data_IF_175542600915
#
_entry.id   IF_175542600915
#
_cell.length_a   1.000
_cell.length_b   1.000
_cell.length_c   1.000
_cell.angle_alpha   90.00
_cell.angle_beta   90.00
_cell.angle_gamma   90.00
#
_symmetry.space_group_name_H-M   'P 1'
#
loop_
_entity.id
_entity.type
_entity.pdbx_description
1 polymer ?
#
# COMPACT_ATOMS: atom_id res chain seq x y z
N UNK A 1 1.08 -17.72 1.12
CA UNK A 1 0.74 -16.83 0.81
C UNK A 1 0.76 -16.35 -1.18
N UNK A 2 -0.37 -15.56 -1.69
CA UNK A 2 -0.09 -15.50 -2.88
C UNK A 2 0.63 -14.07 -2.94
N UNK A 3 1.08 -13.41 -3.47
CA UNK A 3 2.00 -12.48 -3.78
C UNK A 3 1.27 -11.35 -4.78
N UNK A 4 1.07 -10.02 -4.43
CA UNK A 4 0.23 -9.44 -5.58
C UNK A 4 1.54 -8.09 -5.82
N UNK A 5 1.84 -7.68 -7.32
CA UNK A 5 2.30 -6.39 -7.59
C UNK A 5 0.97 -5.61 -7.93
N UNK A 6 1.31 -4.21 -7.39
CA UNK A 6 1.02 -2.97 -7.42
C UNK A 6 1.35 -2.10 -8.64
N UNK A 7 0.47 -1.94 -9.39
CA UNK A 7 0.73 -0.81 -10.38
C UNK A 7 0.01 0.52 -10.19
N UNK A 8 0.59 1.94 -10.46
CA UNK A 8 -0.81 2.92 -10.12
C UNK A 8 -1.45 3.02 -11.58
N UNK A 9 -2.71 3.66 -10.95
CA UNK A 9 -3.67 4.27 -12.65
C UNK A 9 -3.09 5.27 -13.07
N UNK A 10 -3.56 5.35 -14.39
CA UNK A 10 -3.56 6.58 -15.23
C UNK A 10 -4.56 7.19 -15.70
N UNK A 11 -5.76 7.07 -15.30
CA UNK A 11 -7.31 7.55 -15.37
C UNK A 11 -7.07 8.87 -14.69
N UNK A 12 -7.46 10.06 -15.44
CA UNK A 12 -7.19 11.60 -14.87
C UNK A 12 -7.89 11.53 -13.21
N UNK A 13 -9.11 11.56 -13.51
CA UNK A 13 -10.43 11.36 -12.34
C UNK A 13 -9.83 10.42 -10.99
N UNK A 14 -9.14 8.94 -11.18
CA UNK A 14 -8.17 8.57 -9.99
C UNK A 14 -6.88 8.83 -9.78
N UNK A 15 -6.00 9.33 -10.63
CA UNK A 15 -4.78 9.61 -10.72
C UNK A 15 -3.92 11.25 -9.89
N UNK A 16 -5.85 12.24 -10.37
CA UNK A 16 -5.57 13.48 -9.72
C UNK A 16 -5.83 13.52 -8.21
N UNK A 17 -5.20 14.54 -7.37
CA UNK A 17 -5.54 14.68 -6.37
C UNK A 17 -6.22 13.86 -4.89
N UNK A 18 -5.25 12.84 -5.28
CA UNK A 18 -5.39 11.57 -4.22
C UNK A 18 -4.80 11.77 -2.86
N UNK A 19 -4.16 13.22 -2.81
CA UNK A 19 -3.62 12.98 -1.38
C UNK A 19 -3.96 12.82 0.15
N UNK A 20 -4.99 13.16 0.13
CA UNK A 20 -5.92 12.80 1.26
C UNK A 20 -6.22 11.45 1.76
N UNK A 21 -6.83 10.84 0.71
CA UNK A 21 -6.94 9.42 0.72
C UNK A 21 -5.81 8.27 0.66
N UNK A 22 -4.15 8.39 0.17
CA UNK A 22 -2.85 8.14 0.09
C UNK A 22 -2.54 7.84 1.48
N UNK A 23 -3.29 6.25 1.91
CA UNK A 23 -2.72 5.62 3.22
C UNK A 23 -2.06 4.54 2.91
N UNK A 24 -0.44 4.51 2.52
CA UNK A 24 0.00 2.90 1.69
C UNK A 24 1.93 3.05 2.39
N UNK A 25 2.44 2.01 2.86
CA UNK A 25 3.74 2.16 2.91
C UNK A 25 4.43 0.87 1.83
N UNK A 26 5.15 1.93 0.88
CA UNK A 26 6.12 1.48 0.01
C UNK A 26 5.05 0.33 -0.83
N UNK A 27 5.76 -0.76 -0.91
CA UNK A 27 5.40 -1.57 -1.63
C UNK A 27 4.58 -2.89 -0.67
N UNK A 28 4.62 -2.79 0.65
CA UNK A 28 3.51 -3.72 1.31
C UNK A 28 2.29 -3.62 1.01
N UNK A 29 1.65 -2.36 1.41
CA UNK A 29 0.41 -1.86 1.09
C UNK A 29 0.19 -1.02 0.52
N UNK A 30 -1.38 -0.21 0.04
CA UNK A 30 -2.12 0.94 -0.03
C UNK A 30 -3.64 0.53 0.10
N UNK A 31 -4.25 1.44 0.68
CA UNK A 31 -5.61 1.11 1.38
C UNK A 31 -6.41 1.28 0.39
N UNK A 32 -6.24 2.36 -0.35
CA UNK A 32 -6.93 3.00 -1.99
C UNK A 32 -6.22 2.18 -2.82
N UNK A 33 -6.81 1.19 -3.85
CA UNK A 33 -5.89 0.60 -5.28
C UNK A 33 -7.08 1.10 -6.60
N UNK A 34 -7.29 2.10 -7.06
CA UNK A 34 -8.32 2.84 -7.85
C UNK A 34 -8.95 2.00 -8.71
N UNK A 35 -7.02 0.92 -9.87
CA UNK A 35 -7.21 -0.01 -10.57
C UNK A 35 -8.11 -1.09 -10.59
N UNK A 36 -8.86 -1.51 -8.56
CA UNK A 36 -9.28 -2.25 -8.37
C UNK A 36 -10.71 -2.23 -9.21
N UNK A 37 -11.26 -0.92 -9.81
CA UNK A 37 -12.59 0.47 -9.77
C UNK A 37 -12.30 -0.38 -11.42
N UNK A 38 -13.07 -1.19 -12.86
CA UNK A 38 -13.32 -1.50 -13.72
C UNK A 38 -13.00 -2.16 -14.12
N UNK A 39 -12.38 -3.36 -13.03
CA UNK A 39 -11.46 -4.32 -13.44
C UNK A 39 -12.34 -5.47 -14.11
N UNK A 40 -12.29 -6.83 -14.61
CA UNK A 40 -12.61 -7.74 -14.32
C UNK A 40 -14.06 -7.81 -13.40
N UNK A 41 -15.28 -7.55 -13.87
CA UNK A 41 -16.24 -8.02 -12.96
C UNK A 41 -16.02 -9.62 -12.75
N UNK A 42 -17.49 -9.92 -11.24
CA UNK A 42 -16.55 -10.78 -10.73
C UNK A 42 -17.90 -11.91 -11.27
N UNK A 43 -17.78 -13.10 -11.27
CA UNK A 43 -18.95 -13.81 -12.04
C UNK A 43 -18.45 -15.26 -10.86
N UNK A 44 -20.11 -15.81 -10.42
CA UNK A 44 -20.61 -16.62 -10.02
C UNK A 44 -21.73 -17.88 -10.69
N UNK A 45 -20.64 -18.42 -11.95
CA UNK A 45 -21.35 -19.22 -12.81
C UNK A 45 -21.79 -20.48 -12.52
N UNK A 46 -21.49 -20.94 -11.25
CA UNK A 46 -22.26 -21.93 -10.78
C UNK A 46 -23.69 -21.67 -9.89
N UNK A 47 -24.12 -20.24 -10.32
CA UNK A 47 -25.87 -19.97 -9.69
C UNK A 47 -26.07 -20.25 -11.01
N UNK A 48 -25.69 -20.44 -12.35
CA UNK A 48 -26.50 -20.66 -13.41
C UNK A 48 -26.20 -22.47 -13.82
N UNK A 49 -25.68 -23.45 -12.91
CA UNK A 49 -25.86 -24.56 -13.00
C UNK A 49 -26.44 -25.09 -12.92
N UNK A 50 -26.60 -26.33 -13.38
CA UNK A 50 -28.56 -27.44 -13.16
C UNK A 50 -28.65 -27.28 -11.43
N UNK A 51 -27.46 -27.57 -10.91
CA UNK A 51 -27.89 -27.67 -9.34
C UNK A 51 -28.40 -26.48 -8.93
N UNK A 52 -28.05 -25.43 -9.31
CA UNK A 52 -28.51 -24.09 -8.91
C UNK A 52 -30.12 -23.91 -9.62
N UNK A 53 -30.39 -24.67 -10.43
CA UNK A 53 -31.92 -24.32 -11.07
C UNK A 53 -31.55 -23.54 -12.19
N UNK A 54 -30.28 -23.67 -12.73
CA UNK A 54 -30.03 -23.54 -14.16
C UNK A 54 -29.68 -24.65 -15.58
N UNK A 55 -29.31 -24.72 -16.22
CA UNK A 55 -28.29 -25.23 -16.83
C UNK A 55 -26.87 -25.39 -18.14
N UNK A 56 -26.64 -26.63 -18.40
CA UNK A 56 -25.64 -26.60 -18.90
C UNK A 56 -25.56 -25.41 -19.81
N UNK A 57 -26.01 -25.21 -20.75
CA UNK A 57 -25.99 -24.19 -21.65
C UNK A 57 -25.75 -22.60 -20.78
N UNK A 58 -26.55 -22.44 -20.16
CA UNK A 58 -26.38 -21.17 -18.97
C UNK A 58 -24.74 -20.87 -18.78
N UNK A 59 -25.13 -22.24 -17.66
CA UNK A 59 -23.50 -22.40 -17.13
C UNK A 59 -21.92 -22.04 -17.95
N UNK A 60 -22.32 -22.78 -19.50
CA UNK A 60 -21.05 -22.67 -20.53
C UNK A 60 -21.16 -20.81 -20.71
N UNK A 61 -22.52 -20.02 -20.81
CA UNK A 61 -22.89 -18.87 -21.65
C UNK A 61 -21.80 -17.98 -20.56
N UNK A 62 -21.92 -18.07 -19.27
CA UNK A 62 -21.43 -17.12 -18.06
C UNK A 62 -19.59 -17.43 -18.15
N UNK A 63 -19.46 -18.49 -18.53
CA UNK A 63 -17.75 -18.90 -18.17
C UNK A 63 -17.24 -18.63 -19.83
N UNK A 64 -17.73 -18.59 -20.50
CA UNK A 64 -17.56 -18.17 -22.04
C UNK A 64 -17.99 -16.67 -22.48
N UNK A 65 -18.39 -15.90 -21.69
CA UNK A 65 -18.68 -14.34 -21.64
C UNK A 65 -18.06 -13.43 -20.76
N UNK A 66 -17.53 -14.21 -20.12
CA UNK A 66 -16.77 -13.11 -18.87
C UNK A 66 -15.80 -11.47 -19.99
N UNK A 67 -16.35 -10.73 -19.28
CA UNK A 67 -15.61 -9.18 -19.64
C UNK A 67 -13.89 -9.22 -18.63
N UNK A 68 -13.53 -8.44 -19.53
CA UNK A 68 -11.89 -8.34 -18.74
C UNK A 68 -11.91 -7.25 -18.10
N UNK A 69 -12.63 -6.19 -18.15
CA UNK A 69 -12.86 -5.49 -17.84
C UNK A 69 -14.54 -4.88 -17.30
N UNK A 70 -14.91 -4.02 -16.54
CA UNK A 70 -16.17 -3.45 -16.26
C UNK A 70 -16.21 -2.22 -16.68
N UNK A 71 -17.30 -1.58 -16.87
CA UNK A 71 -17.87 -0.06 -17.08
C UNK A 71 -18.43 0.60 -15.88
N UNK A 72 -17.86 1.88 -15.65
CA UNK A 72 -18.26 2.84 -14.38
C UNK A 72 -19.50 3.35 -14.67
N UNK A 73 -20.66 3.28 -14.48
CA UNK A 73 -21.27 4.05 -14.38
C UNK A 73 -21.78 5.35 -13.84
N UNK A 74 -20.89 5.41 -12.49
CA UNK A 74 -20.87 6.71 -11.89
C UNK A 74 -19.79 6.83 -10.91
N UNK A 75 -18.82 7.71 -10.55
CA UNK A 75 -17.90 7.82 -10.28
C UNK A 75 -18.05 9.66 -9.03
N UNK A 76 -17.86 9.74 -8.05
CA UNK A 76 -18.15 10.84 -7.16
C UNK A 76 -16.83 11.06 -6.28
N UNK A 77 -15.98 11.96 -5.93
CA UNK A 77 -15.01 12.46 -5.12
C UNK A 77 -15.02 13.73 -4.92
N UNK A 78 -15.12 13.65 -3.47
CA UNK A 78 -15.26 15.12 -2.45
C UNK A 78 -14.35 15.32 -1.81
N UNK A 79 -13.57 16.09 -1.81
CA UNK A 79 -12.68 16.79 -0.86
C UNK A 79 -12.36 18.25 -0.31
N UNK A 80 -12.50 18.02 1.14
CA UNK A 80 -12.33 19.57 1.92
C UNK A 80 -11.38 19.46 2.63
N UNK A 81 -10.30 20.62 2.28
CA UNK A 81 -8.89 20.46 3.00
C UNK A 81 -8.79 22.38 3.63
N UNK A 82 -9.11 21.79 5.11
CA UNK A 82 -9.38 22.63 6.41
C UNK A 82 -7.74 23.38 7.05
N UNK A 83 -7.84 24.14 7.80
CA UNK A 83 -6.49 24.54 8.50
C UNK A 83 -5.93 23.53 9.16
N UNK A 84 -6.77 22.97 10.13
CA UNK A 84 -6.60 21.48 10.80
C UNK A 84 -7.12 20.39 10.44
N UNK A 85 -8.66 20.68 9.51
CA UNK A 85 -8.70 19.00 9.69
C UNK A 85 -9.08 19.03 8.15
N UNK A 86 -9.08 18.09 7.14
CA UNK A 86 -9.56 17.67 6.05
C UNK A 86 -10.25 16.37 5.94
N UNK A 87 -11.31 16.51 5.15
CA UNK A 87 -12.26 15.40 5.22
C UNK A 87 -12.49 15.11 3.49
N UNK A 88 -12.49 14.02 3.24
CA UNK A 88 -12.57 12.82 1.61
C UNK A 88 -13.63 12.57 1.60
N UNK A 89 -14.72 12.38 0.96
CA UNK A 89 -15.28 11.29 0.33
C UNK A 89 -15.38 10.73 -0.80
N UNK A 90 -15.64 9.67 -1.55
CA UNK A 90 -15.38 8.87 -2.84
C UNK A 90 -16.10 7.64 -2.43
N UNK A 91 -16.94 7.73 -4.25
CA UNK A 91 -17.68 6.39 -4.22
C UNK A 91 -16.85 6.49 -5.74
N UNK A 92 -17.84 5.10 -5.93
CA UNK A 92 -17.48 4.50 -7.55
C UNK A 92 -18.89 3.40 -7.76
N UNK A 93 -19.50 3.64 -8.43
CA UNK A 93 -20.23 2.48 -8.80
C UNK A 93 -20.05 2.00 -10.23
N UNK A 94 -19.80 0.25 -10.24
CA UNK A 94 -19.47 -0.19 -11.71
C UNK A 94 -21.05 -0.23 -12.58
N UNK A 95 -21.16 -0.81 -13.69
CA UNK A 95 -22.13 -1.52 -14.60
C UNK A 95 -22.56 -2.93 -14.34
N UNK A 96 -24.17 -3.03 -14.57
CA UNK A 96 -24.64 -4.32 -14.19
C UNK A 96 -23.89 -4.81 -16.04
N UNK A 97 -23.53 -6.08 -15.70
CA UNK A 97 -22.78 -7.03 -17.04
C UNK A 97 -24.01 -8.36 -17.13
N UNK A 98 -23.82 -8.83 -17.89
CA UNK A 98 -24.29 -9.90 -18.25
C UNK A 98 -23.76 -10.95 -17.66
N UNK A 99 -24.64 -12.13 -16.71
CA UNK A 99 -24.16 -12.72 -15.48
C UNK A 99 -23.08 -11.87 -14.36
N UNK A 100 -22.98 -10.88 -13.88
CA UNK A 100 -22.84 -10.27 -13.17
C UNK A 100 -23.05 -8.59 -12.99
N UNK A 101 -23.19 -8.65 -11.38
CA UNK A 101 -23.40 -7.19 -10.90
C UNK A 101 -22.44 -6.05 -10.45
N UNK A 102 -22.93 -4.99 -10.89
CA UNK A 102 -21.85 -4.00 -10.74
C UNK A 102 -20.91 -4.00 -9.29
N UNK A 103 -19.68 -3.96 -8.90
CA UNK A 103 -19.03 -3.76 -7.31
C UNK A 103 -19.44 -2.35 -7.22
N UNK A 104 -19.58 -2.21 -5.61
CA UNK A 104 -20.15 -0.77 -5.60
C UNK A 104 -18.61 -0.61 -4.65
N UNK A 105 -18.40 0.71 -4.76
CA UNK A 105 -17.00 0.95 -3.63
C UNK A 105 -17.15 2.12 -2.86
N UNK A 106 -16.73 2.60 -1.76
CA UNK A 106 -17.01 3.68 -1.44
C UNK A 106 -15.18 3.96 -0.05
N UNK A 107 -15.51 5.31 0.00
CA UNK A 107 -14.22 5.37 0.86
C UNK A 107 -14.76 6.97 1.62
N UNK A 108 -14.43 6.90 3.09
CA UNK A 108 -14.23 8.04 4.28
C UNK A 108 -13.33 8.56 4.85
N UNK A 109 -12.75 9.59 4.87
CA UNK A 109 -11.42 9.79 5.25
C UNK A 109 -11.56 10.98 6.08
N UNK A 110 -10.70 11.26 7.50
CA UNK A 110 -10.58 11.84 8.20
C UNK A 110 -9.45 12.31 8.30
N UNK A 111 -8.80 13.62 8.19
CA UNK A 111 -7.23 13.75 9.37
C UNK A 111 -7.52 15.09 9.70
N UNK A 112 -7.27 15.26 10.84
CA UNK A 112 -6.66 15.93 11.75
C UNK A 112 -5.27 16.58 11.98
N UNK A 113 -4.65 17.77 12.09
CA UNK A 113 -3.68 18.18 12.20
C UNK A 113 -3.14 18.92 13.73
N UNK A 114 -2.70 18.99 14.51
CA UNK A 114 -2.30 19.42 15.80
C UNK A 114 -1.10 19.39 15.88
N UNK A 115 -0.33 20.57 15.76
CA UNK A 115 0.95 21.05 15.89
C UNK A 115 2.09 20.19 15.41
N UNK A 116 3.01 19.18 16.11
CA UNK A 116 3.50 17.85 15.78
C UNK A 116 2.65 17.26 15.39
N UNK A 117 1.50 16.47 15.62
CA UNK A 117 0.59 15.50 15.22
C UNK A 117 0.08 15.43 14.09
N UNK A 118 -0.49 14.74 13.89
CA UNK A 118 -1.20 14.04 12.21
C UNK A 118 -1.81 13.06 13.07
N UNK A 119 -3.53 12.79 12.95
CA UNK A 119 -4.45 11.75 13.01
C UNK A 119 -5.54 11.45 12.19
N UNK A 120 -5.18 10.66 11.81
CA UNK A 120 -6.27 9.77 10.45
C UNK A 120 -6.87 8.57 10.88
N UNK A 121 -8.11 8.94 10.03
CA UNK A 121 -9.06 7.81 10.21
C UNK A 121 -9.60 7.30 8.73
N UNK A 122 -9.45 6.49 8.09
CA UNK A 122 -9.80 5.75 6.71
C UNK A 122 -10.92 4.83 7.21
N UNK A 123 -11.94 4.98 6.78
CA UNK A 123 -13.20 3.54 6.08
C UNK A 123 -13.18 3.30 4.52
N UNK A 124 -12.69 2.00 3.86
CA UNK A 124 -13.25 1.92 2.90
C UNK A 124 -14.47 0.57 2.92
N UNK A 125 -15.14 0.52 2.44
CA UNK A 125 -16.25 -0.74 1.68
C UNK A 125 -16.50 -0.78 0.72
N UNK A 126 -16.87 -2.31 0.66
CA UNK A 126 -17.10 -2.88 -1.18
C UNK A 126 -17.93 -3.89 -0.99
N UNK A 127 -18.92 -3.43 -2.13
CA UNK A 127 -20.17 -4.15 -1.61
C UNK A 127 -19.71 -5.22 -3.60
N UNK A 128 -19.87 -6.37 -3.67
CA UNK A 128 -19.55 -7.08 -4.65
C UNK A 128 -20.96 -8.48 -4.90
N UNK A 129 -21.38 -8.02 -4.92
CA UNK A 129 -23.17 -8.49 -5.16
C UNK A 129 -23.29 -9.95 -5.56
N UNK A 130 -22.67 -10.00 -6.78
CA UNK A 130 -21.86 -11.30 -8.12
C UNK A 130 -21.54 -12.74 -6.45
N UNK A 131 -21.05 -11.84 -6.02
CA UNK A 131 -20.58 -13.38 -5.25
C UNK A 131 -20.95 -13.49 -3.68
N UNK A 132 -21.93 -12.58 -3.46
CA UNK A 132 -22.38 -12.43 -2.01
C UNK A 132 -21.19 -12.03 -1.04
N UNK A 133 -20.49 -11.13 -1.43
CA UNK A 133 -19.27 -10.48 -0.63
C UNK A 133 -19.42 -8.88 -0.38
N UNK A 134 -18.94 -8.76 0.92
CA UNK A 134 -18.85 -7.57 1.41
C UNK A 134 -17.78 -7.17 1.68
N UNK A 135 -16.39 -6.30 1.82
CA UNK A 135 -15.41 -6.13 2.56
C UNK A 135 -15.63 -4.65 3.15
N UNK A 136 -15.12 -4.42 4.66
CA UNK A 136 -15.17 -3.63 5.37
C UNK A 136 -13.66 -2.93 5.46
N UNK A 137 -12.67 -2.27 5.93
CA UNK A 137 -11.49 -1.85 6.14
C UNK A 137 -11.66 -0.92 6.61
N UNK A 138 -11.41 -0.86 7.93
CA UNK A 138 -10.63 0.53 9.08
C UNK A 138 -9.14 0.92 9.49
N UNK A 139 -8.84 1.73 9.33
CA UNK A 139 -7.12 1.99 9.32
C UNK A 139 -7.38 3.46 10.08
N UNK A 140 -6.62 3.21 10.89
CA UNK A 140 -6.02 4.90 12.10
C UNK A 140 -4.49 4.63 11.45
N UNK A 141 -4.47 5.86 11.50
CA UNK A 141 -2.76 6.51 10.94
C UNK A 141 -2.76 7.80 11.82
N UNK A 142 -1.00 7.68 12.08
CA UNK A 142 -0.83 8.73 13.27
C UNK A 142 0.56 9.16 12.60
N UNK A 143 1.09 10.39 11.89
CA UNK A 143 2.76 10.95 12.55
C UNK A 143 2.58 11.83 13.72
N UNK A 144 4.00 12.08 14.48
CA UNK A 144 4.34 12.60 15.36
C UNK A 144 5.77 13.54 14.70
N UNK A 145 5.60 14.40 14.36
CA UNK A 145 7.19 15.22 14.34
C UNK A 145 8.19 15.32 15.75
N UNK A 146 8.30 14.41 16.69
CA UNK A 146 8.41 14.39 17.88
C UNK A 146 9.76 15.57 17.89
N UNK A 147 10.82 15.84 17.33
CA UNK A 147 11.72 16.72 17.20
C UNK A 147 11.48 17.23 15.64
N UNK A 148 12.58 18.36 15.38
CA UNK A 148 12.98 18.57 14.12
C UNK A 148 13.57 17.46 13.26
N UNK A 149 14.66 16.88 14.28
CA UNK A 149 14.83 15.58 13.33
C UNK A 149 14.17 14.03 13.17
N UNK A 150 13.40 14.03 14.41
CA UNK A 150 12.59 12.75 14.20
C UNK A 150 11.38 13.08 13.65
N UNK A 151 10.86 11.72 13.05
CA UNK A 151 9.37 11.46 12.87
C UNK A 151 9.17 10.17 12.66
N UNK A 152 7.88 9.84 13.62
CA UNK A 152 7.49 8.77 13.71
C UNK A 152 6.29 8.57 13.24
N UNK A 153 5.99 7.35 12.58
CA UNK A 153 4.67 7.31 12.00
C UNK A 153 3.97 5.72 12.16
N UNK A 154 3.23 5.55 12.19
CA UNK A 154 2.31 4.48 12.48
C UNK A 154 1.11 4.25 11.71
N UNK A 155 0.36 3.10 11.52
CA UNK A 155 -1.04 2.95 10.89
C UNK A 155 -1.10 1.32 11.58
N UNK A 156 -2.56 1.41 11.91
CA UNK A 156 -3.45 0.60 12.64
C UNK A 156 -4.47 0.05 10.97
N UNK A 157 -4.63 -1.57 10.91
CA UNK A 157 -5.72 -1.92 9.61
C UNK A 157 -6.37 -2.81 10.70
N UNK A 158 -7.71 -2.70 10.05
CA UNK A 158 -8.62 -3.57 10.67
C UNK A 158 -9.32 -3.80 9.29
N UNK A 159 -9.51 -5.29 8.89
CA UNK A 159 -10.42 -5.81 7.76
C UNK A 159 -11.94 -6.59 8.32
N UNK A 160 -12.98 -6.48 8.09
CA UNK A 160 -13.98 -7.56 7.90
C UNK A 160 -14.32 -7.75 6.71
N UNK A 161 -14.25 -8.95 6.48
CA UNK A 161 -14.89 -9.34 5.22
C UNK A 161 -15.75 -10.98 5.37
N UNK A 162 -16.78 -10.60 4.40
CA UNK A 162 -17.71 -12.15 4.41
C UNK A 162 -17.20 -13.13 5.13
N UNK A 163 -15.94 -13.23 4.81
CA UNK A 163 -15.04 -15.10 4.96
C UNK A 163 -14.39 -14.99 6.76
N UNK A 164 -13.34 -13.57 6.32
CA UNK A 164 -12.59 -13.55 7.54
C UNK A 164 -12.40 -11.81 8.12
N UNK A 165 -11.34 -12.06 9.69
CA UNK A 165 -11.42 -10.42 9.72
C UNK A 165 -10.09 -10.65 9.95
N UNK A 166 -9.28 -9.81 10.28
CA UNK A 166 -7.69 -9.59 10.50
C UNK A 166 -7.44 -8.19 10.45
N UNK A 167 -6.10 -8.12 11.37
CA UNK A 167 -5.26 -6.97 11.46
C UNK A 167 -3.47 -6.43 11.07
N UNK A 168 -3.75 -5.64 10.92
CA UNK A 168 -2.20 -5.06 10.69
C UNK A 168 -1.94 -3.88 11.49
N UNK A 169 -0.77 -3.60 11.68
CA UNK A 169 -0.09 -3.18 12.10
C UNK A 169 1.47 -2.52 11.84
N UNK A 170 2.05 -1.19 11.03
CA UNK A 170 2.85 -0.54 10.52
C UNK A 170 3.68 0.30 11.51
N UNK A 171 4.89 0.09 11.74
CA UNK A 171 5.35 1.51 12.56
C UNK A 171 6.88 1.53 12.04
N UNK A 172 6.60 3.20 11.78
CA UNK A 172 8.22 3.79 10.68
C UNK A 172 8.76 4.77 11.49
N UNK A 173 10.33 5.14 11.55
CA UNK A 173 10.65 6.41 12.45
C UNK A 173 11.83 7.09 11.10
N UNK A 174 11.85 8.05 11.18
CA UNK A 174 13.02 8.20 10.51
C UNK A 174 13.52 9.81 11.52
N UNK A 175 15.46 9.72 11.17
CA UNK A 175 16.00 10.79 11.99
C UNK A 175 17.11 10.92 11.24
N UNK A 176 16.93 12.16 11.01
CA UNK A 176 17.73 13.40 10.44
C UNK A 176 18.03 14.44 11.04
N UNK A 177 19.59 14.58 12.19
CA UNK A 177 19.76 15.24 13.29
C UNK A 177 20.46 16.22 12.59
N UNK A 178 21.21 15.99 11.20
CA UNK A 178 22.18 16.89 9.88
C UNK A 178 22.05 16.93 8.99
N UNK A 179 22.44 17.49 8.01
CA UNK A 179 22.69 17.26 6.65
C UNK A 179 23.65 16.26 6.02
N UNK A 180 24.02 15.29 6.95
CA UNK A 180 24.95 14.27 7.02
C UNK A 180 24.36 12.78 6.76
N UNK A 181 23.40 13.03 8.24
CA UNK A 181 23.08 11.67 8.66
C UNK A 181 21.81 11.60 8.07
N UNK A 182 21.32 10.33 7.74
CA UNK A 182 19.49 10.35 7.39
C UNK A 182 19.28 8.42 7.93
N UNK A 183 18.71 8.16 9.05
CA UNK A 183 18.21 7.45 9.45
C UNK A 183 17.05 6.68 9.37
N UNK A 184 16.47 5.60 9.67
CA UNK A 184 15.21 4.93 9.22
C UNK A 184 15.19 3.57 9.84
N UNK A 185 13.62 3.16 10.44
CA UNK A 185 13.31 1.79 10.49
C UNK A 185 11.75 1.48 10.47
N UNK A 186 11.46 0.83 9.60
CA UNK A 186 9.96 0.22 9.66
C UNK A 186 9.53 -1.05 9.76
N UNK A 187 8.62 -1.18 10.99
CA UNK A 187 8.43 -2.62 11.48
C UNK A 187 6.94 -2.57 10.34
N UNK A 188 6.38 -3.84 10.21
CA UNK A 188 5.29 -4.27 9.33
C UNK A 188 4.72 -5.53 10.25
N UNK A 189 3.60 -5.52 10.40
CA UNK A 189 2.92 -6.64 10.61
C UNK A 189 1.66 -6.76 10.46
N UNK A 190 1.14 -7.98 9.66
CA UNK A 190 0.05 -8.28 9.21
C UNK A 190 0.04 -10.14 9.17
N UNK A 191 -1.24 -10.15 10.24
CA UNK A 191 -1.54 -11.47 10.81
C UNK A 191 -2.40 -11.93 9.11
N UNK A 192 -2.38 -13.41 8.99
CA UNK A 192 -2.97 -14.33 8.31
C UNK A 192 -4.54 -14.24 7.29
N UNK A 193 -5.28 -14.00 8.28
CA UNK A 193 -6.53 -13.25 8.07
C UNK A 193 -7.08 -12.00 7.21
N UNK A 194 -6.15 -11.21 7.79
CA UNK A 194 -5.99 -9.50 7.19
C UNK A 194 -6.21 -9.59 5.54
N UNK A 195 -7.35 -8.70 4.98
CA UNK A 195 -7.47 -9.02 3.80
C UNK A 195 -8.32 -7.34 3.25
N UNK A 196 -7.07 -6.93 2.57
CA UNK A 196 -7.70 -5.23 2.64
C UNK A 196 -8.20 -4.94 0.94
N UNK A 197 -7.85 -6.35 -0.16
CA UNK A 197 -7.67 -6.05 -1.54
C UNK A 197 -8.97 -5.91 -2.00
N UNK A 198 -10.10 -5.88 -1.52
CA UNK A 198 -11.04 -5.73 -2.46
C UNK A 198 -11.14 -4.35 -2.86
N UNK A 199 -11.16 -3.34 -1.58
CA UNK A 199 -10.78 -1.53 -2.38
C UNK A 199 -9.15 -1.62 -2.84
N UNK A 200 -8.57 -2.24 -1.66
CA UNK A 200 -6.81 -1.80 -1.57
C UNK A 200 -5.97 -2.84 -2.46
N UNK A 201 -4.75 -2.59 -1.88
CA UNK A 201 -3.54 -3.88 -2.21
C UNK A 201 -2.78 -4.08 -1.16
N UNK A 202 -2.60 -5.14 -0.82
CA UNK A 202 -1.63 -5.93 0.39
C UNK A 202 -0.48 -6.82 -0.55
N UNK A 203 0.78 -6.56 -0.45
CA UNK A 203 1.29 -7.60 -1.49
C UNK A 203 1.06 -8.98 -0.91
N UNK A 204 1.23 -9.00 0.71
CA UNK A 204 0.59 -10.69 1.22
C UNK A 204 0.50 -10.07 2.44
N UNK A 205 -0.76 -10.86 2.80
CA UNK A 205 -0.77 -11.64 4.29
C UNK A 205 0.12 -12.48 4.95
N UNK A 206 0.08 -12.19 6.43
CA UNK A 206 0.68 -14.09 7.24
C UNK A 206 2.74 -12.80 6.97
N UNK A 207 2.76 -12.20 7.69
CA UNK A 207 3.87 -11.47 7.21
C UNK A 207 4.14 -10.66 8.46
N UNK A 208 5.68 -10.96 8.90
CA UNK A 208 6.60 -9.70 9.62
C UNK A 208 7.64 -9.25 9.11
N UNK A 209 7.97 -8.05 8.79
CA UNK A 209 9.05 -7.33 8.29
C UNK A 209 9.12 -6.21 9.01
N UNK A 210 10.83 -6.58 9.42
CA UNK A 210 11.86 -5.41 10.16
C UNK A 210 12.49 -4.71 8.66
N UNK A 211 12.92 -3.19 8.33
CA UNK A 211 13.60 -2.83 7.62
C UNK A 211 14.26 -1.69 8.32
N UNK A 212 15.56 -1.33 8.32
CA UNK A 212 16.49 -0.47 8.69
C UNK A 212 17.37 0.05 7.99
N UNK A 213 17.68 1.30 7.99
CA UNK A 213 18.98 1.73 7.10
C UNK A 213 19.78 2.62 7.74
N UNK A 214 20.83 3.42 7.32
CA UNK A 214 21.51 4.55 7.87
C UNK A 214 22.23 5.21 6.58
N UNK A 215 22.05 6.64 6.12
CA UNK A 215 22.95 6.84 5.11
C UNK A 215 24.00 7.99 6.02
N UNK A 216 24.76 7.93 5.49
CA UNK A 216 26.11 9.70 5.94
C UNK A 216 26.17 9.93 4.67
N UNK A 217 25.92 10.89 4.05
CA UNK A 217 26.63 11.94 3.17
C UNK A 217 27.54 13.33 3.67
N UNK A 218 28.38 12.85 3.05
CA UNK A 218 29.81 14.24 3.45
C UNK A 218 30.04 15.09 1.92
N UNK A 219 29.81 15.94 1.93
CA UNK A 219 29.70 16.85 0.50
C UNK A 219 30.99 18.42 1.24
N UNK A 220 31.39 18.56 2.59
CA UNK A 220 31.81 20.11 3.08
C UNK A 220 33.01 19.61 2.83
N UNK A 221 33.47 18.96 1.61
CA UNK A 221 35.49 18.94 2.04
C UNK A 221 35.89 20.16 1.62
N UNK A 222 37.08 20.41 1.99
CA UNK A 222 38.00 21.95 1.38
C UNK A 222 37.96 21.76 0.07
N UNK A 223 38.19 23.15 -0.57
CA UNK A 223 38.30 23.35 -1.87
C UNK A 223 39.67 23.08 -2.67
N UNK A 224 40.23 22.20 -1.53
CA UNK A 224 42.11 22.02 -2.02
C UNK A 224 41.95 20.16 -2.04
N UNK A 225 40.54 20.05 -1.40
CA UNK A 225 40.48 18.06 -2.01
C UNK A 225 40.18 17.82 -2.82
N UNK A 226 40.29 16.95 -3.45
CA UNK A 226 39.99 16.38 -4.95
C UNK A 226 38.15 16.00 -4.61
N UNK A 227 37.53 15.41 -3.31
CA UNK A 227 36.87 14.70 -3.35
C UNK A 227 35.74 15.97 -3.22
N UNK A 228 34.46 15.87 -4.00
CA UNK A 228 32.86 16.41 -4.23
C UNK A 228 32.29 15.85 -3.28
N UNK A 229 31.92 14.44 -2.81
CA UNK A 229 31.06 13.76 -2.44
C UNK A 229 31.26 12.52 -1.94
N UNK A 230 31.20 12.17 -0.44
CA UNK A 230 30.94 10.84 -0.06
C UNK A 230 30.20 10.12 0.76
N UNK A 231 29.83 8.93 0.14
CA UNK A 231 28.18 8.70 0.82
C UNK A 231 28.54 6.89 1.32
N UNK A 232 28.07 6.58 2.60
CA UNK A 232 28.04 5.46 3.69
C UNK A 232 26.30 4.93 3.47
N UNK A 233 25.45 4.21 2.88
CA UNK A 233 24.87 3.70 2.92
C UNK A 233 24.48 1.98 3.61
N UNK A 234 24.29 1.71 4.95
CA UNK A 234 23.75 0.83 5.34
C UNK A 234 22.17 0.53 5.22
N UNK A 235 22.06 -0.89 4.70
CA UNK A 235 20.62 -1.39 5.35
C UNK A 235 20.44 -2.60 5.52
N UNK A 236 19.35 -3.29 6.33
CA UNK A 236 19.01 -4.45 6.80
C UNK A 236 17.64 -4.25 6.83
N UNK A 237 17.45 -6.47 6.11
CA UNK A 237 15.86 -6.16 6.68
C UNK A 237 15.70 -7.58 6.52
N UNK A 238 14.69 -8.32 7.06
CA UNK A 238 14.22 -9.32 7.71
C UNK A 238 12.84 -9.18 7.85
N UNK A 239 12.54 -10.85 6.57
CA UNK A 239 10.80 -10.84 6.81
C UNK A 239 10.61 -12.50 7.28
N UNK A 240 9.76 -11.91 8.05
CA UNK A 240 9.31 -14.30 8.18
C UNK A 240 7.59 -13.98 8.08
N UNK A 241 7.14 -15.20 8.53
CA UNK A 241 5.44 -15.21 8.54
C UNK A 241 5.15 -14.98 9.71
N UNK A 242 4.01 -15.35 10.08
CA UNK A 242 3.45 -14.79 11.65
C UNK A 242 3.81 -16.03 12.59
N UNK A 243 4.13 -17.19 11.97
CA UNK A 243 4.59 -18.29 12.87
C UNK A 243 5.81 -18.00 13.03
N UNK A 244 6.53 -17.39 12.59
CA UNK A 244 8.18 -17.32 12.52
C UNK A 244 9.00 -17.84 11.70
N UNK A 245 8.57 -18.37 10.73
CA UNK A 245 9.35 -18.95 9.62
C UNK A 245 9.52 -17.75 8.52
N UNK A 246 11.09 -17.95 8.26
CA UNK A 246 12.42 -16.76 7.98
C UNK A 246 11.60 -16.91 6.06
N UNK A 247 11.53 -15.71 5.35
CA UNK A 247 11.11 -15.43 4.09
C UNK A 247 12.36 -14.96 3.54
N UNK A 248 12.94 -13.99 3.64
CA UNK A 248 14.10 -13.12 3.50
C UNK A 248 14.62 -12.18 4.22
N UNK A 249 15.96 -12.37 4.35
CA UNK A 249 16.71 -11.54 4.85
C UNK A 249 17.97 -10.53 3.81
N UNK A 250 17.88 -9.43 4.23
CA UNK A 250 19.05 -9.16 3.05
C UNK A 250 20.11 -8.23 3.97
N UNK A 251 21.26 -7.36 3.60
CA UNK A 251 21.78 -6.91 4.35
C UNK A 251 22.93 -6.29 3.24
N UNK A 252 22.85 -5.21 2.93
CA UNK A 252 23.59 -4.10 1.85
C UNK A 252 23.91 -3.12 2.81
N UNK A 253 25.77 -2.94 1.90
CA UNK A 253 26.20 -1.86 2.52
C UNK A 253 26.80 -1.33 0.91
N UNK A 254 26.84 -0.31 0.78
CA UNK A 254 26.53 1.04 -0.30
C UNK A 254 28.08 2.13 -0.08
N UNK A 255 29.11 2.21 -0.58
CA UNK A 255 30.07 2.98 -0.66
C UNK A 255 30.25 3.62 -1.53
N UNK A 256 30.01 5.00 -1.99
CA UNK A 256 30.15 5.70 -2.67
C UNK A 256 30.81 6.98 -2.49
N UNK A 257 32.30 7.64 -3.87
CA UNK A 257 32.79 8.70 -3.90
C UNK A 257 32.82 9.55 -4.88
N UNK A 258 32.45 10.74 -5.60
CA UNK A 258 32.72 11.50 -6.32
C UNK A 258 33.58 12.67 -6.36
N UNK A 259 34.32 12.87 -7.52
CA UNK A 259 35.73 13.59 -7.14
C UNK A 259 35.20 14.99 -8.21
N UNK A 260 35.81 15.85 -8.20
CA UNK A 260 35.78 17.92 -8.59
C UNK A 260 35.81 16.82 -10.22
N UNK A 261 36.61 16.38 -10.58
CA UNK A 261 36.99 15.67 -12.02
C UNK A 261 35.64 15.33 -12.84
N UNK A 262 35.04 14.91 -11.91
CA UNK A 262 33.62 14.21 -12.55
C UNK A 262 34.02 12.69 -12.38
N UNK A 263 34.88 12.42 -11.59
CA UNK A 263 35.02 10.76 -11.77
C UNK A 263 34.90 10.36 -10.83
N UNK A 264 34.26 8.69 -10.24
CA UNK A 264 34.02 8.45 -9.19
C UNK A 264 34.51 6.65 -8.74
N UNK A 265 34.28 6.56 -7.50
CA UNK A 265 34.61 5.24 -7.11
C UNK A 265 33.09 4.81 -6.51
N UNK A 266 32.32 3.53 -6.90
CA UNK A 266 31.36 2.84 -5.72
C UNK A 266 31.46 1.30 -5.76
N UNK A 267 31.45 0.82 -4.22
CA UNK A 267 31.16 -0.33 -3.74
C UNK A 267 29.79 -1.02 -3.35
N UNK A 268 29.51 -1.87 -4.04
CA UNK A 268 28.43 -2.51 -3.46
C UNK A 268 28.44 -4.04 -3.33
N UNK A 269 28.35 -4.29 -1.85
CA UNK A 269 28.22 -5.36 -0.84
C UNK A 269 26.72 -5.58 -0.76
N UNK A 270 26.34 -6.45 -1.33
CA UNK A 270 24.97 -7.70 -0.72
C UNK A 270 24.91 -8.95 0.02
N UNK A 271 24.33 -9.11 0.57
CA UNK A 271 23.82 -10.52 1.35
C UNK A 271 22.40 -10.69 1.51
N UNK A 272 22.27 -11.68 0.84
CA UNK A 272 21.10 -12.17 0.78
C UNK A 272 20.91 -13.49 0.91
N UNK A 273 19.90 -14.15 2.13
CA UNK A 273 19.50 -15.31 2.25
C UNK A 273 18.11 -15.28 2.33
N UNK A 274 17.13 -16.12 1.91
CA UNK A 274 15.69 -17.18 1.55
C UNK A 274 15.57 -18.57 2.85
N UNK A 275 14.48 -18.27 3.42
CA UNK A 275 13.83 -19.44 3.61
C UNK A 275 13.37 -20.25 2.85
#
# INVERSE_FOLDING_TARGET
SPVETRLSDKRPFFAENQGLFKVSSGHAYSLINTRRIGRSPDYNCDEYSVANGGSDDLQNSCENQQKANNDIETALKFTQLGEHTDVGFFAAFEDDETFSKGREFYAIRALKRLDQHKLGYLVTHVERDALDRSATVHAFDYENKATEALILNSSLIYSDTSDDSGYGIRFGMNYDPNKFWNTGAIYVRFDDELNINDMGYMARNNLSKFRAFTRYTQTDFLTTSKILERSYNFSFSKEANTDGLPLQQRMNFNFSQSFKDTSGIEIKIGHESSG
#
